data_IF_500931119678
#
_entry.id   IF_500931119678
#
_cell.length_a   1.000
_cell.length_b   1.000
_cell.length_c   1.000
_cell.angle_alpha   90.00
_cell.angle_beta   90.00
_cell.angle_gamma   90.00
#
_symmetry.space_group_name_H-M   'P 1'
#
loop_
_entity.id
_entity.type
_entity.pdbx_description
1 polymer ?
#
# COMPACT_ATOMS: atom_id res chain seq x y z
N UNK A 1 -9.82 9.89 -20.88
CA UNK A 1 -9.88 9.26 -20.05
C UNK A 1 -10.54 7.69 -19.84
N UNK A 2 -10.08 7.06 -20.54
CA UNK A 2 -10.60 5.18 -20.56
C UNK A 2 -10.96 4.35 -19.21
N UNK A 3 -9.84 4.58 -18.80
CA UNK A 3 -9.19 3.82 -16.94
C UNK A 3 -8.93 4.67 -16.00
N UNK A 4 -8.77 4.20 -15.24
CA UNK A 4 -8.82 5.12 -13.56
C UNK A 4 -8.10 3.82 -12.23
N UNK A 5 -6.73 4.03 -12.13
CA UNK A 5 -7.07 3.31 -10.65
C UNK A 5 -7.11 4.14 -9.50
N UNK A 6 -8.03 3.60 -8.81
CA UNK A 6 -8.40 4.50 -7.46
C UNK A 6 -7.94 3.83 -6.68
N UNK A 7 -8.03 4.13 -5.02
CA UNK A 7 -8.16 3.79 -3.78
C UNK A 7 -9.02 4.31 -2.92
N UNK A 8 -9.77 3.27 -2.68
CA UNK A 8 -10.92 3.57 -1.40
C UNK A 8 -10.40 3.86 -0.36
N UNK A 9 -10.63 4.61 0.65
CA UNK A 9 -10.31 4.83 2.00
C UNK A 9 -10.46 4.09 2.63
N UNK A 10 -9.76 3.44 3.33
CA UNK A 10 -9.68 2.11 4.17
C UNK A 10 -9.03 2.12 5.53
N UNK A 11 -8.75 1.34 5.99
CA UNK A 11 -8.69 0.98 7.82
C UNK A 11 -7.49 1.52 7.43
N UNK A 12 -6.62 1.65 6.76
CA UNK A 12 -5.17 2.31 6.99
C UNK A 12 -5.71 4.12 7.09
N UNK A 13 -7.06 4.92 6.70
CA UNK A 13 -7.60 6.11 7.43
C UNK A 13 -7.77 5.88 9.40
N UNK A 14 -7.76 4.70 8.97
CA UNK A 14 -8.23 4.61 10.82
C UNK A 14 -7.42 4.80 11.94
N UNK A 15 -6.24 4.69 11.22
CA UNK A 15 -5.30 4.41 12.11
C UNK A 15 -3.90 5.56 12.11
N UNK A 16 -4.94 6.57 11.27
CA UNK A 16 -4.40 8.57 11.74
C UNK A 16 -4.78 8.83 13.19
N UNK A 17 -4.17 9.08 13.47
CA UNK A 17 -4.23 9.80 15.11
C UNK A 17 -3.41 11.36 15.05
N UNK A 18 -3.83 12.47 16.06
CA UNK A 18 -3.35 13.74 16.05
C UNK A 18 -1.86 13.30 16.43
N UNK A 19 -1.25 12.12 16.89
CA UNK A 19 0.12 11.78 17.31
C UNK A 19 0.83 11.82 16.11
N UNK A 20 0.70 10.67 15.01
CA UNK A 20 0.96 10.37 13.90
C UNK A 20 0.72 10.73 12.32
N UNK A 21 -0.43 11.75 12.52
CA UNK A 21 -0.84 12.11 10.91
C UNK A 21 0.67 13.12 10.40
N UNK A 22 1.25 13.80 11.36
CA UNK A 22 2.51 14.80 10.44
C UNK A 22 3.22 13.58 9.83
N UNK A 23 4.13 12.45 10.56
CA UNK A 23 4.42 11.57 10.40
C UNK A 23 4.11 10.86 9.06
N UNK A 24 2.93 10.66 8.98
CA UNK A 24 1.60 10.08 7.85
C UNK A 24 1.81 10.81 6.77
N UNK A 25 2.10 12.04 6.69
CA UNK A 25 2.20 13.55 5.49
C UNK A 25 0.41 13.55 5.63
N UNK A 26 -0.41 13.17 6.55
CA UNK A 26 -1.66 14.67 6.79
C UNK A 26 -1.90 15.73 7.28
N UNK A 27 -2.64 16.17 7.10
CA UNK A 27 -3.07 17.78 7.77
C UNK A 27 -4.09 16.91 9.13
N UNK A 28 -4.79 16.21 9.24
CA UNK A 28 -5.80 15.82 9.91
C UNK A 28 -6.32 14.39 9.80
N UNK A 29 -6.93 14.18 10.70
CA UNK A 29 -7.72 12.90 10.96
C UNK A 29 -8.92 13.04 10.23
N UNK A 30 -9.52 11.82 9.46
CA UNK A 30 -10.29 12.25 8.68
C UNK A 30 -11.64 10.91 9.20
N UNK A 31 -12.95 11.99 8.74
CA UNK A 31 -13.92 10.70 9.05
C UNK A 31 -14.40 9.66 8.20
N UNK A 32 -13.50 8.36 8.40
CA UNK A 32 -13.53 7.56 7.17
C UNK A 32 -14.97 7.51 6.53
N UNK A 33 -16.21 7.01 7.06
CA UNK A 33 -17.23 6.82 6.22
C UNK A 33 -17.50 7.79 5.48
N UNK A 34 -17.65 9.37 5.67
CA UNK A 34 -17.29 10.43 4.85
C UNK A 34 -16.53 10.73 3.57
N UNK A 35 -15.50 9.90 4.10
CA UNK A 35 -14.72 9.91 2.83
C UNK A 35 -14.85 8.93 2.12
N UNK A 36 -15.38 8.06 2.52
CA UNK A 36 -15.64 6.40 1.68
C UNK A 36 -17.02 7.24 0.71
N UNK A 37 -17.76 7.88 1.60
CA UNK A 37 -19.26 8.39 0.51
C UNK A 37 -18.67 9.61 -0.64
N UNK A 38 -17.77 10.01 -0.10
CA UNK A 38 -17.41 11.11 -1.08
C UNK A 38 -16.65 10.27 -2.17
N UNK A 39 -15.81 9.86 -1.80
CA UNK A 39 -14.74 8.95 -3.08
C UNK A 39 -15.86 7.72 -3.70
N UNK A 40 -16.90 7.18 -3.34
CA UNK A 40 -17.96 6.32 -3.91
C UNK A 40 -18.36 7.85 -5.18
N UNK A 41 -19.00 8.37 -4.72
CA UNK A 41 -19.59 9.51 -5.76
C UNK A 41 -18.87 9.57 -6.67
N UNK A 42 -17.55 9.91 -6.07
CA UNK A 42 -16.18 10.15 -7.34
C UNK A 42 -15.91 9.64 -8.04
N UNK A 43 -16.00 8.18 -7.75
CA UNK A 43 -16.30 6.87 -8.71
C UNK A 43 -17.22 6.42 -9.08
N UNK A 44 -18.29 6.61 -8.95
CA UNK A 44 -19.96 6.54 -9.37
C UNK A 44 -19.41 7.94 -10.59
N UNK A 45 -19.21 8.97 -10.46
CA UNK A 45 -19.11 10.09 -11.44
C UNK A 45 -18.37 9.65 -12.61
N UNK A 46 -17.16 8.94 -12.43
CA UNK A 46 -16.60 8.51 -14.01
C UNK A 46 -16.78 7.21 -14.09
N UNK A 47 -17.33 6.31 -13.70
CA UNK A 47 -18.42 5.27 -14.09
C UNK A 47 -19.23 5.88 -15.08
N UNK A 48 -20.26 6.71 -14.67
CA UNK A 48 -21.77 7.00 -15.61
C UNK A 48 -20.71 7.54 -16.79
N UNK A 49 -20.12 8.14 -17.07
CA UNK A 49 -19.15 8.80 -18.26
C UNK A 49 -18.42 7.85 -18.83
N UNK A 50 -18.52 6.58 -18.58
CA UNK A 50 -17.65 5.36 -19.30
C UNK A 50 -16.27 5.26 -19.05
N UNK A 51 -15.92 5.69 -17.83
CA UNK A 51 -14.77 5.40 -17.69
C UNK A 51 -14.40 4.27 -16.58
N UNK A 52 -14.08 3.32 -17.10
CA UNK A 52 -13.47 1.95 -16.07
C UNK A 52 -13.06 2.51 -14.97
N UNK A 53 -13.16 2.06 -13.87
CA UNK A 53 -12.41 2.37 -12.52
C UNK A 53 -11.76 0.82 -11.89
N UNK A 54 -11.04 1.13 -11.38
CA UNK A 54 -10.37 -0.13 -10.97
C UNK A 54 -10.05 0.56 -9.18
N UNK A 55 -9.67 -0.74 -8.80
CA UNK A 55 -9.57 -0.62 -7.44
C UNK A 55 -7.78 -1.32 -6.93
N UNK A 56 -7.15 -0.19 -6.37
CA UNK A 56 -5.40 -0.84 -5.84
C UNK A 56 -5.83 -1.69 -5.12
N UNK A 57 -6.47 -1.94 -4.26
CA UNK A 57 -6.91 -2.93 -3.01
C UNK A 57 -7.13 -3.90 -3.85
N UNK A 58 -8.34 -4.30 -4.44
CA UNK A 58 -8.75 -5.61 -5.48
C UNK A 58 -7.07 -6.23 -6.57
N UNK A 59 -6.89 -4.91 -7.26
CA UNK A 59 -5.44 -5.50 -8.18
C UNK A 59 -4.19 -5.75 -7.72
N UNK A 60 -4.25 -5.02 -5.91
CA UNK A 60 -2.83 -5.97 -5.42
C UNK A 60 -3.21 -7.21 -4.78
N UNK A 61 -4.31 -7.38 -4.62
CA UNK A 61 -5.04 -8.92 -3.94
C UNK A 61 -4.60 -10.13 -5.08
N UNK A 62 -5.49 -9.34 -6.80
CA UNK A 62 -5.55 -10.29 -7.17
C UNK A 62 -3.49 -10.69 -8.36
N UNK A 63 -2.75 -9.62 -7.40
CA UNK A 63 -1.36 -9.65 -8.40
C UNK A 63 -0.66 -10.42 -6.86
N UNK A 64 -1.01 -10.40 -5.76
CA UNK A 64 -0.68 -11.55 -4.71
C UNK A 64 -1.14 -12.98 -4.80
N UNK A 65 -1.73 -13.20 -5.58
CA UNK A 65 -1.85 -14.91 -5.87
C UNK A 65 -0.70 -15.27 -6.60
N UNK A 66 -0.34 -14.08 -7.45
CA UNK A 66 1.21 -14.40 -7.83
C UNK A 66 2.37 -14.87 -6.57
N UNK A 67 2.93 -15.85 -6.51
CA UNK A 67 4.26 -16.44 -5.64
C UNK A 67 5.03 -15.87 -5.57
N UNK A 68 5.58 -14.98 -7.00
CA UNK A 68 6.72 -14.45 -6.81
C UNK A 68 6.46 -12.74 -6.12
N UNK A 69 5.45 -12.29 -6.40
CA UNK A 69 4.85 -11.11 -6.55
C UNK A 69 4.94 -11.01 -4.82
N UNK A 70 4.00 -11.99 -4.15
CA UNK A 70 3.99 -12.29 -2.90
C UNK A 70 5.35 -12.19 -2.05
N UNK A 71 6.27 -12.88 -2.47
CA UNK A 71 7.64 -12.99 -1.69
C UNK A 71 8.50 -11.81 -2.02
N UNK A 72 8.80 -11.26 -3.22
CA UNK A 72 9.54 -10.30 -3.28
C UNK A 72 8.31 -8.89 -2.46
N UNK A 73 6.93 -8.59 -2.42
CA UNK A 73 6.44 -7.49 -1.66
C UNK A 73 6.71 -7.86 -0.06
N UNK A 74 6.67 -9.19 0.15
CA UNK A 74 6.87 -9.15 1.56
C UNK A 74 8.59 -8.99 2.57
N UNK A 75 9.39 -9.33 1.23
CA UNK A 75 11.09 -9.17 1.44
C UNK A 75 11.38 -7.34 1.23
N UNK A 76 10.51 -6.72 1.00
CA UNK A 76 10.67 -5.36 0.57
C UNK A 76 10.46 -4.15 2.22
N UNK A 77 8.82 -4.85 2.37
CA UNK A 77 8.11 -4.43 2.99
C UNK A 77 8.15 -4.66 4.46
N UNK A 78 8.26 -6.32 5.15
CA UNK A 78 8.66 -6.45 6.28
C UNK A 78 10.01 -6.60 6.04
N UNK A 79 10.50 -5.53 7.04
CA UNK A 79 12.23 -5.19 7.40
C UNK A 79 12.16 -5.53 8.63
N UNK A 80 13.52 -5.45 9.09
CA UNK A 80 14.13 -5.18 11.03
C UNK A 80 13.33 -3.71 10.68
N UNK A 81 14.41 -2.81 10.01
CA UNK A 81 13.78 -1.38 9.49
C UNK A 81 12.36 -0.94 10.07
N UNK A 82 11.55 -1.93 9.32
CA UNK A 82 10.37 -1.44 9.39
C UNK A 82 9.01 -1.94 10.58
N UNK A 83 9.85 -2.78 10.91
CA UNK A 83 9.10 -3.83 11.93
C UNK A 83 9.42 -3.47 13.46
N UNK A 84 10.78 -3.35 13.66
CA UNK A 84 11.83 -2.94 14.59
C UNK A 84 12.39 -4.45 15.22
N UNK A 85 13.03 -4.19 15.58
CA UNK A 85 14.28 -5.78 15.79
C UNK A 85 13.36 -6.93 16.43
N UNK A 86 13.77 -7.99 16.18
CA UNK A 86 12.88 -9.28 16.49
C UNK A 86 11.09 -9.30 16.29
N UNK A 87 10.60 -8.47 15.76
CA UNK A 87 9.36 -8.43 15.42
C UNK A 87 8.70 -8.93 13.79
N UNK A 88 9.91 -8.72 12.99
CA UNK A 88 9.60 -8.71 11.58
C UNK A 88 9.26 -9.87 11.13
N UNK A 89 10.50 -11.09 11.71
CA UNK A 89 9.62 -12.55 11.43
C UNK A 89 8.20 -12.88 11.79
N UNK A 90 8.22 -12.27 13.09
CA UNK A 90 6.13 -12.80 13.36
C UNK A 90 5.41 -12.13 12.68
N UNK A 91 5.85 -10.50 12.09
CA UNK A 91 4.34 -9.92 11.19
C UNK A 91 5.08 -11.49 9.83
N UNK A 92 5.95 -11.24 9.44
CA UNK A 92 6.07 -12.20 8.11
C UNK A 92 5.55 -13.41 8.66
N UNK A 93 5.81 -13.90 9.39
CA UNK A 93 4.94 -15.69 9.14
C UNK A 93 3.44 -15.38 9.37
N UNK A 94 3.04 -14.25 9.78
CA UNK A 94 1.65 -13.63 10.07
C UNK A 94 0.85 -13.55 8.85
N UNK A 95 1.64 -12.55 8.01
CA UNK A 95 1.72 -12.07 6.92
C UNK A 95 1.66 -12.93 5.58
N UNK A 96 2.76 -14.32 5.55
CA UNK A 96 2.39 -15.52 5.06
C UNK A 96 1.70 -16.04 5.16
N UNK A 97 0.40 -16.33 6.14
CA UNK A 97 -0.59 -16.83 6.83
C UNK A 97 -1.65 -16.36 6.30
N UNK A 98 -1.98 -15.53 5.47
CA UNK A 98 -3.32 -14.42 5.10
C UNK A 98 -3.41 -14.77 3.96
N UNK A 99 -4.89 -15.17 3.37
CA UNK A 99 -5.11 -14.98 2.07
C UNK A 99 -4.80 -13.66 1.15
N UNK A 100 -5.00 -13.48 -0.11
CA UNK A 100 -4.61 -12.47 -0.64
C UNK A 100 -5.50 -11.14 -0.62
N UNK A 101 -6.46 -11.38 -0.13
CA UNK A 101 -7.64 -10.40 0.27
C UNK A 101 -6.69 -9.74 1.45
N UNK A 102 -6.77 -10.23 2.08
CA UNK A 102 -6.15 -10.05 3.89
C UNK A 102 -4.73 -9.50 4.07
N UNK A 103 -3.98 -9.86 2.87
CA UNK A 103 -2.54 -9.68 2.94
C UNK A 103 -2.37 -8.19 2.36
N UNK A 104 -3.42 -7.91 1.25
CA UNK A 104 -3.39 -6.88 0.95
C UNK A 104 -3.83 -5.73 1.25
N UNK A 105 -4.76 -6.17 2.12
CA UNK A 105 -5.40 -4.97 3.46
C UNK A 105 -4.48 -4.64 4.31
N UNK A 106 -3.32 -5.87 4.75
CA UNK A 106 -2.55 -6.08 5.47
C UNK A 106 -1.52 -4.79 5.00
N UNK A 107 -1.22 -4.90 3.46
CA UNK A 107 0.69 -4.35 3.33
C UNK A 107 0.01 -2.93 3.05
N UNK A 108 -1.60 -2.34 2.73
CA UNK A 108 -2.06 -0.76 2.94
C UNK A 108 -1.99 -0.48 4.53
N UNK A 109 -2.89 -1.42 5.02
CA UNK A 109 -3.19 -1.02 6.81
C UNK A 109 -1.99 -0.84 7.84
N UNK A 110 -1.13 -1.85 7.26
CA UNK A 110 -0.15 -1.83 8.43
C UNK A 110 -0.37 -3.00 9.25
N UNK A 111 0.07 -3.42 10.28
CA UNK A 111 -0.54 -4.13 11.00
C UNK A 111 0.04 -3.50 12.43
N UNK A 112 -1.01 -3.55 13.30
CA UNK A 112 -1.24 -3.48 15.22
C UNK A 112 -0.82 -4.42 15.98
N UNK A 113 0.13 -4.20 17.38
CA UNK A 113 0.55 -5.34 18.13
C UNK A 113 -0.97 -6.22 18.31
N UNK A 114 -2.30 -5.49 18.62
CA UNK A 114 -3.16 -6.30 19.17
C UNK A 114 -3.58 -7.50 18.03
N UNK A 115 -3.92 -6.94 16.45
CA UNK A 115 -4.19 -7.52 15.68
C UNK A 115 -2.67 -8.54 15.55
N UNK A 116 -1.38 -9.02 15.33
CA UNK A 116 -0.76 -9.88 15.64
C UNK A 116 -1.15 -10.74 16.81
N UNK A 117 -0.92 -10.44 17.64
CA UNK A 117 -1.25 -11.09 18.80
C UNK A 117 -2.54 -11.64 18.64
N UNK A 118 -3.98 -11.50 18.36
CA UNK A 118 -5.14 -12.23 18.80
C UNK A 118 -5.40 -13.27 17.16
N UNK A 119 -4.09 -12.88 16.54
CA UNK A 119 -4.39 -13.84 15.08
C UNK A 119 -2.80 -14.94 15.40
N UNK A 120 -1.80 -14.41 15.73
CA UNK A 120 -0.98 -15.41 15.86
C UNK A 120 -0.50 -16.25 17.27
N UNK A 121 0.45 -17.24 17.90
CA UNK A 121 0.95 -17.65 18.74
C UNK A 121 2.39 -17.18 18.94
N UNK A 122 2.27 -16.18 18.69
CA UNK A 122 3.45 -14.99 18.85
C UNK A 122 4.11 -15.18 20.69
N UNK A 123 5.03 -15.41 20.98
CA UNK A 123 5.36 -15.11 22.24
C UNK A 123 5.94 -13.64 22.00
N UNK A 124 5.30 -13.38 22.61
CA UNK A 124 5.82 -11.32 23.50
C UNK A 124 6.95 -11.52 23.91
N UNK A 125 8.01 -10.66 23.29
CA UNK A 125 9.16 -10.06 22.81
C UNK A 125 9.24 -8.91 24.01
N UNK A 126 10.56 -8.78 24.67
CA UNK A 126 10.38 -7.78 25.23
C UNK A 126 10.36 -6.47 24.74
N UNK A 127 10.51 -6.25 23.57
CA UNK A 127 10.50 -5.28 22.62
C UNK A 127 8.41 -5.28 22.46
N UNK A 128 8.10 -6.04 21.85
CA UNK A 128 6.19 -6.23 22.30
C UNK A 128 5.70 -5.87 23.42
N UNK A 129 5.91 -6.31 24.57
CA UNK A 129 5.51 -5.49 25.76
C UNK A 129 6.17 -4.64 26.22
N UNK A 130 6.88 -3.16 25.15
CA UNK A 130 6.58 -1.91 25.75
C UNK A 130 5.63 -1.14 24.97
N UNK A 131 5.05 -2.11 23.63
CA UNK A 131 4.41 -1.51 23.00
C UNK A 131 3.11 -1.28 23.43
N UNK A 132 2.00 -0.28 23.38
CA UNK A 132 0.54 -0.26 23.40
C UNK A 132 -0.05 -1.48 22.32
N UNK A 133 -1.57 -1.55 23.06
CA UNK A 133 -2.03 -2.38 21.76
C UNK A 133 -2.41 -1.85 20.19
N UNK A 134 -2.34 -1.12 20.17
CA UNK A 134 -2.68 -0.02 19.21
C UNK A 134 -1.55 0.27 18.22
N UNK A 135 -0.61 0.19 19.20
CA UNK A 135 0.86 0.69 18.10
C UNK A 135 1.48 -0.15 17.40
N UNK A 136 1.26 0.45 15.99
CA UNK A 136 1.68 0.25 14.74
C UNK A 136 3.27 -1.04 14.53
N UNK A 137 3.13 -1.93 14.24
CA UNK A 137 4.11 -2.92 13.94
C UNK A 137 4.51 -3.20 12.76
N UNK A 138 4.03 -2.56 11.70
CA UNK A 138 3.75 -2.34 10.23
C UNK A 138 3.06 -0.75 10.15
N UNK A 139 3.49 0.19 9.56
CA UNK A 139 3.10 1.48 9.79
C UNK A 139 1.93 1.56 8.45
N UNK A 140 0.90 2.32 8.83
CA UNK A 140 -0.25 2.42 7.42
C UNK A 140 0.54 3.13 6.28
N UNK A 141 -0.77 3.41 5.22
CA UNK A 141 0.03 3.75 4.10
C UNK A 141 -1.23 4.43 3.71
N UNK A 142 -2.07 5.45 4.56
CA UNK A 142 -2.78 6.13 4.00
C UNK A 142 -2.71 7.37 2.66
N UNK A 143 -1.57 7.39 2.52
CA UNK A 143 -1.09 8.28 0.81
C UNK A 143 -1.52 7.35 -0.43
N UNK A 144 -1.93 6.42 -0.06
CA UNK A 144 -2.20 5.62 -1.16
C UNK A 144 -3.52 5.67 -1.87
N UNK A 145 -4.31 6.97 -0.64
CA UNK A 145 -5.42 7.75 -1.84
C UNK A 145 -4.79 8.29 -2.68
N UNK A 146 -3.85 8.52 -2.76
CA UNK A 146 -3.20 9.67 -3.66
C UNK A 146 -2.06 8.21 -5.10
N UNK A 147 -2.95 7.74 -5.61
CA UNK A 147 -2.49 6.56 -6.79
C UNK A 147 -1.55 7.42 -7.44
N UNK A 148 -2.22 8.85 -8.08
CA UNK A 148 -1.02 9.06 -9.65
C UNK A 148 0.51 9.36 -8.65
N UNK A 149 0.67 9.64 -7.38
CA UNK A 149 2.17 10.18 -7.32
C UNK A 149 3.23 8.57 -6.99
N UNK A 150 2.31 7.59 -6.83
CA UNK A 150 3.32 6.18 -6.74
C UNK A 150 3.80 5.57 -8.06
N UNK A 151 2.37 5.97 -9.23
CA UNK A 151 2.52 5.88 -10.40
C UNK A 151 2.08 6.74 -11.15
N UNK A 152 3.00 6.74 -12.60
CA UNK A 152 2.28 7.66 -14.12
C UNK A 152 2.18 6.96 -15.48
N UNK A 153 1.22 7.07 -15.77
CA UNK A 153 1.49 6.63 -16.70
C UNK A 153 1.71 7.81 -17.68
N UNK A 154 2.75 7.46 -19.02
CA UNK A 154 3.67 8.56 -19.89
C UNK A 154 3.49 7.69 -21.23
N UNK A 155 2.12 7.98 -22.07
CA UNK A 155 2.27 7.52 -23.68
C UNK A 155 2.01 5.89 -23.46
N UNK A 156 3.22 5.33 -23.97
CA UNK A 156 2.58 3.52 -24.23
C UNK A 156 3.92 2.97 -22.57
N UNK A 157 3.75 3.73 -22.08
CA UNK A 157 4.82 2.75 -20.88
C UNK A 157 3.99 3.53 -19.25
N UNK A 158 4.25 3.08 -18.10
CA UNK A 158 4.38 3.14 -17.11
C UNK A 158 5.47 3.22 -16.07
N UNK A 159 5.57 4.61 -15.38
CA UNK A 159 6.36 5.19 -14.37
C UNK A 159 6.41 4.23 -12.87
N UNK A 160 6.79 3.48 -12.36
CA UNK A 160 6.35 3.02 -10.97
C UNK A 160 7.30 4.55 -10.14
N UNK A 161 7.18 5.13 -9.34
CA UNK A 161 7.87 6.03 -9.40
C UNK A 161 8.41 6.11 -7.52
N UNK A 162 9.79 6.30 -7.76
CA UNK A 162 10.83 6.30 -6.28
C UNK A 162 10.41 7.31 -5.72
N UNK A 163 9.57 6.70 -4.15
CA UNK A 163 9.23 8.00 -3.28
C UNK A 163 10.20 8.87 -2.88
N UNK A 164 9.80 10.12 -2.35
CA UNK A 164 10.96 10.61 -1.77
C UNK A 164 11.06 10.57 -0.39
N UNK A 165 9.56 10.58 -0.03
CA UNK A 165 9.47 10.78 1.38
C UNK A 165 9.23 9.10 2.13
N UNK A 166 10.29 8.70 2.91
CA UNK A 166 10.02 7.38 3.92
C UNK A 166 8.50 6.55 4.41
N UNK A 167 7.69 7.45 4.44
CA UNK A 167 6.48 6.73 4.87
C UNK A 167 5.71 6.50 3.84
N UNK A 168 5.94 7.00 2.21
CA UNK A 168 5.65 5.97 1.21
C UNK A 168 6.21 5.40 0.17
N UNK A 169 7.70 5.37 0.25
CA UNK A 169 8.04 4.20 -0.34
C UNK A 169 7.47 3.17 -0.48
N UNK A 170 7.01 2.33 0.44
CA UNK A 170 6.44 0.77 0.24
C UNK A 170 5.39 0.96 -0.33
N UNK A 171 4.48 2.05 -0.86
CA UNK A 171 3.47 2.57 -1.98
C UNK A 171 3.98 2.06 -3.09
N UNK A 172 4.98 2.34 -3.48
CA UNK A 172 5.21 1.98 -4.83
C UNK A 172 5.50 0.40 -5.03
N UNK A 173 5.98 -0.36 -3.74
CA UNK A 173 6.12 -1.56 -4.00
C UNK A 173 4.98 -2.58 -4.36
N UNK A 174 4.01 -1.86 -4.06
CA UNK A 174 2.38 -2.38 -4.03
C UNK A 174 1.46 -2.23 -5.35
N UNK A 175 2.90 -1.20 -5.90
CA UNK A 175 2.18 -0.78 -7.50
C UNK A 175 3.12 -1.60 -8.54
N UNK A 176 4.37 -1.54 -7.84
CA UNK A 176 5.43 -2.50 -9.06
C UNK A 176 4.54 -4.51 -8.92
N UNK A 177 4.08 -4.78 -7.50
CA UNK A 177 3.33 -6.18 -7.40
C UNK A 177 2.64 -5.94 -8.67
N UNK A 178 1.55 -4.93 -8.64
CA UNK A 178 0.47 -4.97 -9.97
C UNK A 178 0.76 -4.77 -11.25
N UNK A 179 1.79 -3.84 -11.65
CA UNK A 179 2.33 -3.98 -13.09
C UNK A 179 2.94 -5.18 -13.58
N UNK A 180 3.71 -5.81 -12.68
CA UNK A 180 4.26 -6.39 -12.89
C UNK A 180 3.81 -8.44 -13.36
N UNK A 181 2.46 -8.45 -12.09
CA UNK A 181 2.42 -9.83 -11.50
C UNK A 181 0.96 -9.91 -11.77
N UNK A 182 0.60 -8.92 -12.09
CA UNK A 182 -1.57 -8.84 -11.97
C UNK A 182 -2.12 -9.54 -13.58
N UNK A 183 -2.44 -9.75 -13.82
CA UNK A 183 -2.86 -10.82 -15.29
C UNK A 183 -3.43 -9.87 -16.02
N UNK A 184 -3.88 -9.11 -15.93
CA UNK A 184 -4.49 -8.02 -16.40
C UNK A 184 -3.24 -7.29 -16.96
N UNK A 185 -1.70 -6.92 -16.70
CA UNK A 185 -1.01 -6.39 -17.28
C UNK A 185 -0.09 -7.57 -17.77
N UNK A 186 -0.04 -8.82 -17.66
CA UNK A 186 0.79 -9.87 -18.15
C UNK A 186 1.15 -9.93 -19.83
N UNK A 187 -0.34 -9.54 -20.14
CA UNK A 187 0.11 -9.65 -21.57
C UNK A 187 -0.21 -8.13 -22.58
N UNK A 188 -0.23 -7.61 -21.57
CA UNK A 188 -0.09 -5.59 -22.13
C UNK A 188 1.36 -5.31 -22.90
N UNK A 189 1.24 -4.41 -23.77
CA UNK A 189 2.44 -4.11 -24.43
C UNK A 189 2.31 -2.47 -24.20
N UNK A 190 3.23 -2.42 -22.76
CA UNK A 190 3.66 -1.30 -22.02
C UNK A 190 5.34 -1.67 -21.90
N UNK A 191 5.80 -0.22 -21.46
CA UNK A 191 6.92 -0.56 -21.16
C UNK A 191 7.18 0.27 -19.61
N UNK A 192 7.71 -0.64 -18.83
CA UNK A 192 8.16 0.11 -17.05
C UNK A 192 9.04 0.78 -17.50
N UNK A 193 8.82 2.14 -17.03
CA UNK A 193 10.16 3.05 -16.97
C UNK A 193 10.81 3.68 -15.94
N UNK A 194 10.56 3.42 -14.56
CA UNK A 194 11.20 3.04 -13.16
C UNK A 194 10.59 2.14 -13.00
N UNK A 195 11.93 1.85 -11.76
CA UNK A 195 11.95 0.56 -11.06
C UNK A 195 11.82 0.70 -9.76
N UNK A 196 10.94 1.93 -9.40
CA UNK A 196 10.17 2.46 -7.63
C UNK A 196 11.52 2.17 -6.86
N UNK A 197 11.33 1.01 -5.59
CA UNK A 197 12.16 1.58 -5.01
C UNK A 197 13.64 0.96 -5.08
N UNK A 198 14.05 0.38 -6.64
CA UNK A 198 15.00 0.09 -7.17
C UNK A 198 16.17 1.53 -7.43
N UNK A 199 15.53 2.81 -7.52
CA UNK A 199 15.61 4.14 -8.39
C UNK A 199 17.11 4.43 -7.51
N UNK A 200 17.33 4.21 -6.67
CA UNK A 200 19.19 5.03 -5.64
C UNK A 200 18.06 6.23 -5.18
N UNK A 201 19.05 7.45 -5.44
CA UNK A 201 19.30 8.23 -5.21
C UNK A 201 17.83 9.10 -5.57
N UNK A 202 17.11 9.12 -7.24
CA UNK A 202 16.33 9.78 -7.59
C UNK A 202 15.29 9.93 -6.80
N UNK A 203 14.38 10.83 -6.87
CA UNK A 203 12.71 10.58 -6.60
C UNK A 203 12.05 11.35 -7.71
N UNK A 204 10.90 10.59 -8.19
CA UNK A 204 9.96 11.28 -9.05
C UNK A 204 8.34 11.18 -8.43
N UNK A 205 7.69 11.98 -8.31
CA UNK A 205 6.40 12.00 -7.67
C UNK A 205 4.98 12.28 -8.56
N UNK A 206 3.84 11.76 -9.10
CA UNK A 206 3.05 12.53 -10.07
C UNK A 206 2.45 13.49 -10.60
N UNK A 207 3.02 14.05 -9.44
CA UNK A 207 3.06 16.00 -9.57
C UNK A 207 4.35 16.60 -10.50
N UNK A 208 5.12 15.49 -10.97
CA UNK A 208 6.05 15.72 -11.50
C UNK A 208 6.44 16.18 -13.04
N UNK A 209 5.46 15.12 -13.09
CA UNK A 209 4.81 14.55 -14.54
C UNK A 209 3.38 15.30 -15.12
N UNK A 210 4.01 16.21 -16.19
CA UNK A 210 2.98 17.26 -16.68
C UNK A 210 2.62 16.81 -18.35
#
# INVERSE_FOLDING_TARGET
>A
LKQVLLHRPGKEMLRLTPSNKDDLLFDDVLWLERAQHEHDVFAETLRSRGVEVLYLADLLAEALADREARERVLDVVVTEEACGAGIEEAVRNYAESLPEAELAELLIAGVTKAELLDRSDVQESLTLRTLGADDCLLAPLPNHLFTRDTSSWIYGGVSINPMCRPARVRESVNEEAIYLHHPRFADADFTVLGDGVGSGFASVEGGDVL
#
